data_IF_655358521204
#
_entry.id   IF_655358521204
#
_cell.length_a   1.000
_cell.length_b   1.000
_cell.length_c   1.000
_cell.angle_alpha   90.00
_cell.angle_beta   90.00
_cell.angle_gamma   90.00
#
_symmetry.space_group_name_H-M   'P 1'
#
loop_
_entity.id
_entity.type
_entity.pdbx_description
1 polymer ?
#
# COMPACT_ATOMS: atom_id res chain seq x y z
N UNK A 1 -14.39 4.74 42.15
CA UNK A 1 -14.47 5.79 40.51
C UNK A 1 -13.67 5.55 39.27
N UNK A 2 -13.95 5.10 38.21
CA UNK A 2 -13.70 4.78 37.67
C UNK A 2 -13.16 6.00 36.19
N UNK A 3 -12.17 6.33 36.22
CA UNK A 3 -11.78 7.57 35.38
C UNK A 3 -11.65 6.68 33.64
N UNK A 4 -12.76 7.17 32.60
CA UNK A 4 -12.59 6.96 31.41
C UNK A 4 -12.02 8.06 30.51
N UNK A 5 -10.59 7.19 29.61
CA UNK A 5 -10.31 8.04 28.74
C UNK A 5 -10.38 7.66 27.63
N UNK A 6 -11.45 8.71 26.63
CA UNK A 6 -11.78 8.65 25.13
C UNK A 6 -10.45 8.95 24.18
N UNK A 7 -9.99 7.52 23.82
CA UNK A 7 -9.11 8.24 22.48
C UNK A 7 -9.71 8.29 21.18
N UNK A 8 -9.71 8.99 20.22
CA UNK A 8 -10.33 9.41 19.18
C UNK A 8 -9.52 8.28 18.14
N UNK A 9 -10.16 7.85 17.21
CA UNK A 9 -9.18 7.28 16.59
C UNK A 9 -8.87 7.70 15.29
N UNK A 10 -9.17 8.92 14.80
CA UNK A 10 -8.89 10.44 14.20
C UNK A 10 -7.57 10.93 14.63
N UNK A 11 -7.15 10.97 16.35
CA UNK A 11 -5.90 11.50 16.59
C UNK A 11 -5.08 10.84 16.41
N UNK A 12 -4.96 9.15 16.28
CA UNK A 12 -3.86 8.79 16.05
C UNK A 12 -3.62 8.69 14.61
N UNK A 13 -4.23 8.22 13.54
CA UNK A 13 -4.52 8.32 12.54
C UNK A 13 -3.73 6.59 12.22
N UNK A 14 -3.20 6.87 10.37
CA UNK A 14 -2.40 5.32 10.52
C UNK A 14 -1.18 5.69 10.56
N UNK A 15 -0.56 6.91 10.55
CA UNK A 15 0.94 6.97 10.57
C UNK A 15 1.73 6.26 11.51
N UNK A 16 1.64 6.43 12.87
CA UNK A 16 2.64 6.07 13.98
C UNK A 16 2.62 4.46 13.66
N UNK A 17 1.66 3.66 13.21
CA UNK A 17 1.61 2.28 12.59
C UNK A 17 2.38 1.88 12.07
N UNK A 18 2.40 2.83 10.32
CA UNK A 18 3.04 2.92 9.93
C UNK A 18 4.96 3.30 9.82
N UNK A 19 5.18 3.89 10.51
CA UNK A 19 6.46 4.65 11.07
C UNK A 19 6.75 3.44 11.97
N UNK A 20 5.77 2.45 13.13
CA UNK A 20 6.48 1.78 13.35
C UNK A 20 6.95 0.73 12.96
N UNK A 21 6.16 0.13 11.63
CA UNK A 21 6.50 -1.20 10.96
C UNK A 21 7.65 -0.55 10.02
N UNK A 22 7.93 0.77 9.51
CA UNK A 22 9.08 0.88 8.59
C UNK A 22 10.49 1.42 10.28
N UNK A 23 10.45 1.06 11.47
CA UNK A 23 11.06 0.95 11.94
C UNK A 23 11.80 -0.32 12.67
N UNK A 24 10.91 -0.92 11.83
CA UNK A 24 11.88 -2.98 11.74
C UNK A 24 12.49 -2.89 11.08
N UNK A 25 12.33 -2.58 9.99
CA UNK A 25 13.43 -2.60 8.90
C UNK A 25 14.46 -1.52 9.08
N UNK A 26 15.52 -2.88 8.04
CA UNK A 26 16.69 -2.04 8.14
C UNK A 26 17.17 -1.11 6.90
N UNK A 27 18.41 -0.53 7.25
CA UNK A 27 19.33 0.13 6.10
C UNK A 27 18.65 0.94 4.92
N UNK A 28 19.12 0.73 3.46
CA UNK A 28 18.43 1.46 2.53
C UNK A 28 16.81 0.71 2.48
N UNK A 29 16.67 -0.40 2.75
CA UNK A 29 15.07 -0.93 2.78
C UNK A 29 14.28 -0.26 3.12
N UNK A 30 14.30 0.26 4.84
CA UNK A 30 13.26 1.17 5.31
C UNK A 30 13.52 2.98 4.48
N UNK A 31 14.83 3.21 3.72
CA UNK A 31 14.30 4.48 3.13
C UNK A 31 13.31 4.15 2.38
N UNK A 32 13.71 3.49 1.45
CA UNK A 32 12.89 3.02 0.04
C UNK A 32 11.45 2.89 0.28
N UNK A 33 11.17 2.15 1.33
CA UNK A 33 9.60 2.26 2.03
C UNK A 33 9.23 3.67 2.43
N UNK A 34 9.22 4.15 3.27
CA UNK A 34 9.53 5.30 3.76
C UNK A 34 9.19 6.17 2.45
N UNK A 35 10.23 6.40 1.52
CA UNK A 35 9.75 7.09 -0.02
C UNK A 35 8.41 6.58 -0.64
N UNK A 36 7.88 5.25 -0.47
CA UNK A 36 7.21 4.52 -0.39
C UNK A 36 5.48 4.87 -0.49
N UNK A 37 5.91 5.11 0.61
CA UNK A 37 4.77 5.39 1.64
C UNK A 37 4.00 6.95 1.51
N UNK A 38 5.36 7.75 1.45
CA UNK A 38 5.15 9.06 1.46
C UNK A 38 4.76 9.52 0.28
N UNK A 39 4.57 9.00 -1.47
CA UNK A 39 4.38 9.01 -2.18
C UNK A 39 3.02 8.37 -2.65
N UNK A 40 2.66 7.40 -2.31
CA UNK A 40 1.51 6.32 -2.46
C UNK A 40 0.65 6.03 -1.74
N UNK A 41 0.85 6.08 -0.05
CA UNK A 41 0.27 5.27 0.57
C UNK A 41 -1.01 6.58 0.87
N UNK A 42 -0.49 7.87 0.85
CA UNK A 42 -1.15 8.95 1.02
C UNK A 42 -1.78 9.63 0.32
N UNK A 43 -1.59 9.59 -0.75
CA UNK A 43 -2.51 9.95 -2.17
C UNK A 43 -3.74 8.07 -2.66
N UNK A 44 -2.91 7.15 -2.14
CA UNK A 44 -4.03 6.46 -2.56
C UNK A 44 -5.13 6.20 -0.97
N UNK A 45 -4.81 6.56 0.18
CA UNK A 45 -5.67 7.10 1.34
C UNK A 45 -7.00 8.25 0.53
N UNK A 46 -6.04 9.42 0.00
CA UNK A 46 -7.24 10.42 -0.29
C UNK A 46 -8.17 10.08 -1.55
N UNK A 47 -7.50 9.11 -2.73
CA UNK A 47 -8.44 7.86 -3.64
C UNK A 47 -10.03 7.30 -2.79
N UNK A 48 -9.15 6.87 -1.39
CA UNK A 48 -10.22 6.25 -1.07
C UNK A 48 -11.56 6.87 0.01
N UNK A 49 -10.82 8.43 0.27
CA UNK A 49 -12.30 9.46 0.58
C UNK A 49 -12.93 10.02 -0.52
N UNK A 50 -12.14 9.71 -1.65
CA UNK A 50 -13.62 10.07 -2.70
C UNK A 50 -14.08 8.93 -3.16
N UNK A 51 -13.79 7.44 -3.51
CA UNK A 51 -13.85 6.60 -3.79
C UNK A 51 -15.28 6.28 -2.91
N UNK A 52 -16.26 5.37 -3.53
CA UNK A 52 -17.18 4.61 -2.51
C UNK A 52 -17.04 3.29 -2.55
N UNK A 53 -17.09 2.89 -1.16
CA UNK A 53 -17.03 2.21 -0.82
C UNK A 53 -18.07 0.77 0.07
N UNK A 54 -18.19 -0.48 -0.38
CA UNK A 54 -19.34 -1.22 -0.45
C UNK A 54 -19.73 -1.66 1.15
N UNK A 55 -18.04 -1.70 1.70
CA UNK A 55 -17.85 -2.29 3.22
C UNK A 55 -16.66 -1.41 3.70
N UNK A 56 -17.28 -0.14 4.20
CA UNK A 56 -16.34 1.04 4.54
C UNK A 56 -14.99 0.34 5.83
N UNK A 57 -14.16 0.57 5.57
CA UNK A 57 -13.04 0.43 6.60
C UNK A 57 -12.24 1.79 7.14
N UNK A 58 -11.66 1.49 8.05
CA UNK A 58 -10.52 3.51 8.23
C UNK A 58 -9.45 3.15 7.77
N UNK A 59 -8.71 4.05 7.83
CA UNK A 59 -7.47 4.20 6.89
C UNK A 59 -6.60 3.45 7.85
N UNK A 60 -6.57 3.58 9.11
CA UNK A 60 -5.92 2.61 9.87
C UNK A 60 -5.59 1.12 9.71
N UNK A 61 -6.77 0.19 9.00
CA UNK A 61 -7.14 -1.00 8.91
C UNK A 61 -6.29 -1.25 7.33
N UNK A 62 -6.87 -0.31 6.26
CA UNK A 62 -6.45 -0.13 5.11
C UNK A 62 -4.94 -0.07 5.21
N UNK A 63 -3.73 0.64 6.09
CA UNK A 63 -2.55 1.03 6.06
C UNK A 63 -1.79 -0.30 6.69
N UNK A 64 -2.69 -1.14 7.95
CA UNK A 64 -2.43 -2.32 8.44
C UNK A 64 -2.34 -3.32 7.44
N UNK A 65 -3.45 -3.82 6.31
CA UNK A 65 -3.33 -4.57 5.01
C UNK A 65 -2.16 -4.48 4.58
N UNK A 66 -2.01 -2.86 4.17
CA UNK A 66 -0.58 -3.00 3.30
C UNK A 66 0.16 -3.61 3.61
N UNK A 67 0.67 -3.12 5.10
CA UNK A 67 2.08 -3.35 5.78
C UNK A 67 2.22 -4.70 6.21
N UNK A 68 1.27 -5.88 6.30
CA UNK A 68 1.17 -7.16 6.39
C UNK A 68 0.91 -7.85 5.49
N UNK A 69 0.08 -7.54 4.20
CA UNK A 69 0.19 -8.09 3.06
C UNK A 69 2.07 -7.86 1.95
N UNK A 70 2.48 -6.85 2.35
CA UNK A 70 4.14 -6.85 2.20
C UNK A 70 4.99 -7.88 2.75
N UNK A 71 5.03 -7.86 4.25
CA UNK A 71 5.48 -8.59 4.84
C UNK A 71 5.28 -10.13 4.97
N UNK A 72 4.04 -10.61 4.37
CA UNK A 72 3.83 -11.92 3.86
C UNK A 72 4.16 -12.11 2.38
N UNK A 73 4.55 -11.60 1.13
CA UNK A 73 5.43 -11.60 0.30
C UNK A 73 6.88 -11.43 0.44
N UNK A 74 7.40 -10.86 1.40
CA UNK A 74 8.78 -10.77 1.65
C UNK A 74 9.54 -11.00 0.71
N UNK A 75 9.65 -9.61 -0.29
CA UNK A 75 10.52 -9.78 -1.23
C UNK A 75 11.83 -9.60 -1.03
N UNK A 76 12.71 -10.50 -1.84
CA UNK A 76 13.95 -9.87 -1.79
C UNK A 76 14.84 -8.89 -1.35
N UNK A 77 15.25 -8.37 -0.33
CA UNK A 77 16.04 -7.14 -0.01
C UNK A 77 17.40 -7.28 -0.58
N UNK A 78 18.39 -8.35 -1.19
CA UNK A 78 19.51 -8.31 -1.55
C UNK A 78 19.58 -8.83 -2.47
N UNK A 79 20.50 -8.38 -3.05
CA UNK A 79 20.75 -8.64 -4.85
C UNK A 79 20.57 -7.63 -5.86
N UNK A 80 21.12 -7.92 -7.01
CA UNK A 80 20.98 -6.82 -8.33
C UNK A 80 19.04 -6.99 -8.38
N UNK A 81 18.23 -6.22 -8.55
CA UNK A 81 17.18 -5.70 -8.99
C UNK A 81 16.21 -6.09 -7.33
N UNK A 82 16.81 -5.72 -6.57
CA UNK A 82 15.46 -5.65 -5.09
C UNK A 82 14.96 -4.59 -5.25
N UNK A 83 15.75 -3.60 -5.02
CA UNK A 83 14.76 -2.27 -5.41
C UNK A 83 13.75 -2.23 -6.42
N UNK A 84 13.92 -2.78 -7.85
CA UNK A 84 12.78 -2.96 -8.14
C UNK A 84 11.62 -4.08 -7.25
N UNK A 85 11.97 -4.23 -6.59
CA UNK A 85 11.53 -5.90 -6.12
C UNK A 85 10.65 -5.38 -5.21
N UNK A 86 11.32 -4.58 -4.30
CA UNK A 86 10.52 -4.09 -3.40
C UNK A 86 9.67 -2.96 -3.66
N UNK A 87 9.74 -2.17 -4.46
CA UNK A 87 9.02 -1.05 -4.98
C UNK A 87 7.45 -2.31 -5.87
N UNK A 88 7.73 -2.85 -6.50
CA UNK A 88 6.55 -3.95 -7.19
C UNK A 88 6.13 -4.45 -6.28
N UNK A 89 6.61 -5.24 -5.05
CA UNK A 89 5.68 -5.62 -3.89
C UNK A 89 4.95 -4.89 -3.55
N UNK A 90 5.22 -3.63 -2.94
CA UNK A 90 4.87 -2.68 -2.28
C UNK A 90 3.56 -2.31 -3.07
N UNK A 91 3.95 -2.00 -4.09
CA UNK A 91 2.66 -1.52 -5.31
C UNK A 91 0.98 -2.78 -5.46
N UNK A 92 1.69 -3.83 -5.31
CA UNK A 92 0.80 -4.89 -5.58
C UNK A 92 0.33 -5.25 -4.30
N UNK A 93 0.89 -4.82 -3.11
CA UNK A 93 0.49 -4.46 -1.78
C UNK A 93 -0.90 -3.36 -1.20
N UNK A 94 -0.24 -2.27 -2.25
CA UNK A 94 -1.19 -1.33 -1.90
C UNK A 94 -2.51 -1.56 -3.01
N UNK A 95 -2.54 -2.23 -4.00
CA UNK A 95 -3.95 -2.31 -4.82
C UNK A 95 -4.49 -3.42 -4.17
N UNK A 96 -3.81 -4.60 -3.65
CA UNK A 96 -5.05 -5.33 -2.68
C UNK A 96 -5.24 -4.98 -1.85
N UNK A 97 -4.51 -3.77 -1.00
CA UNK A 97 -5.01 -3.27 0.66
C UNK A 97 -6.09 -2.06 0.24
N UNK A 98 -5.86 -1.05 -0.52
CA UNK A 98 -7.03 -0.18 -0.42
C UNK A 98 -7.85 -0.61 -1.93
N UNK A 99 -7.80 -0.90 -3.02
CA UNK A 99 -8.16 -0.73 -4.24
C UNK A 99 -9.33 -2.39 -4.35
N UNK A 100 -8.78 -3.19 -2.95
CA UNK A 100 -10.14 -3.83 -3.01
C UNK A 100 -11.23 -3.60 -2.34
N UNK A 101 -11.02 -2.63 -1.37
CA UNK A 101 -12.68 -2.11 -0.64
C UNK A 101 -13.36 -1.22 -1.62
N UNK A 102 -13.04 -0.79 -2.78
CA UNK A 102 -13.52 0.14 -4.10
C UNK A 102 -14.44 -1.12 -4.60
N UNK A 103 -15.84 -0.18 -4.83
CA UNK A 103 -16.75 -0.14 -5.82
C UNK A 103 -15.94 -0.72 -7.48
N UNK A 104 -16.75 -0.79 -8.42
CA UNK A 104 -16.11 -0.29 -9.74
C UNK A 104 -15.32 0.90 -10.70
N UNK A 105 -15.98 2.16 -9.80
CA UNK A 105 -15.69 3.19 -10.20
C UNK A 105 -14.06 3.79 -9.36
N UNK A 106 -13.96 3.75 -7.71
CA UNK A 106 -12.73 3.31 -7.42
C UNK A 106 -11.70 2.90 -8.04
N UNK A 107 -11.99 1.48 -8.50
CA UNK A 107 -11.09 0.26 -9.04
C UNK A 107 -10.56 1.29 -10.23
N UNK A 108 -11.18 2.03 -11.08
CA UNK A 108 -10.77 2.58 -12.11
C UNK A 108 -9.94 3.73 -11.67
N UNK A 109 -10.21 4.56 -10.63
CA UNK A 109 -9.74 5.42 -10.29
C UNK A 109 -7.85 5.44 -10.07
N UNK A 110 -8.11 4.08 -8.73
CA UNK A 110 -6.70 3.53 -8.10
C UNK A 110 -6.24 2.84 -9.75
N UNK A 111 -7.01 2.16 -10.91
CA UNK A 111 -6.07 1.86 -11.96
C UNK A 111 -4.75 2.97 -12.58
N UNK A 112 -6.15 3.85 -13.04
CA UNK A 112 -5.43 5.30 -13.46
C UNK A 112 -4.06 5.16 -12.22
N UNK A 113 -4.24 6.00 -11.39
CA UNK A 113 -3.27 6.07 -9.89
C UNK A 113 -1.85 4.74 -10.05
N UNK A 114 -2.45 3.86 -10.39
CA UNK A 114 -0.96 2.65 -9.96
C UNK A 114 -0.43 3.00 -11.47
N UNK A 115 -0.56 3.68 -12.53
CA UNK A 115 -0.38 3.10 -13.85
C UNK A 115 0.62 4.32 -13.89
N UNK A 116 0.34 5.78 -13.58
CA UNK A 116 1.34 7.21 -12.87
C UNK A 116 2.31 6.97 -11.97
N UNK A 117 1.99 5.63 -11.22
CA UNK A 117 3.21 5.49 -10.21
C UNK A 117 4.06 4.45 -10.80
N UNK A 118 3.30 3.46 -11.79
CA UNK A 118 4.74 2.52 -12.46
C UNK A 118 4.25 2.07 -13.85
N UNK A 119 5.25 2.78 -14.81
CA UNK A 119 4.36 2.93 -15.98
C UNK A 119 4.60 1.35 -16.99
N UNK A 120 5.00 0.65 -15.80
CA UNK A 120 5.33 -1.16 -16.55
C UNK A 120 4.37 -1.91 -16.45
N UNK A 121 3.06 -1.49 -15.91
CA UNK A 121 1.97 -1.91 -16.19
C UNK A 121 1.48 -2.28 -17.69
N UNK A 122 1.01 -3.76 -17.84
CA UNK A 122 0.71 -3.81 -19.27
C UNK A 122 -0.72 -3.06 -19.60
N UNK A 123 -0.98 -2.75 -20.62
CA UNK A 123 -2.07 -2.21 -20.93
C UNK A 123 -3.32 -2.49 -21.35
N UNK A 124 -3.27 -3.80 -21.19
CA UNK A 124 -4.90 -4.31 -22.04
C UNK A 124 -5.75 -4.50 -21.21
N UNK A 125 -5.18 -4.84 -19.77
CA UNK A 125 -6.42 -5.46 -18.55
C UNK A 125 -6.40 -4.21 -17.47
N UNK A 126 -6.76 -4.87 -16.32
CA UNK A 126 -6.56 -3.92 -15.15
C UNK A 126 -5.40 -4.17 -14.36
N UNK A 127 -4.94 -3.07 -13.65
CA UNK A 127 -3.75 -3.40 -12.40
C UNK A 127 -4.05 -5.12 -11.64
N UNK A 128 -5.51 -4.93 -11.32
CA UNK A 128 -6.03 -5.97 -10.61
C UNK A 128 -6.03 -7.69 -11.02
N UNK A 129 -5.40 -7.37 -12.47
CA UNK A 129 -4.99 -8.88 -13.30
C UNK A 129 -3.90 -9.38 -13.28
N UNK A 130 -2.57 -8.42 -12.80
CA UNK A 130 -1.68 -8.74 -12.91
C UNK A 130 -0.84 -9.03 -11.21
N UNK A 131 0.00 -9.53 -10.86
CA UNK A 131 1.13 -10.22 -10.23
C UNK A 131 2.37 -10.12 -10.58
N UNK A 132 3.29 -9.65 -9.06
CA UNK A 132 4.63 -9.81 -9.48
C UNK A 132 5.51 -10.91 -9.63
N UNK A 133 6.08 -11.21 -11.18
CA UNK A 133 6.96 -12.00 -10.90
C UNK A 133 8.46 -12.12 -10.34
N UNK A 134 8.41 -12.47 -9.05
CA UNK A 134 9.97 -12.54 -8.12
C UNK A 134 10.91 -13.11 -8.87
N UNK A 135 11.34 -14.00 -10.08
CA UNK A 135 12.06 -14.17 -11.06
C UNK A 135 12.29 -13.17 -12.04
N UNK A 136 11.60 -12.30 -12.64
CA UNK A 136 11.46 -11.73 -13.91
C UNK A 136 11.25 -10.28 -13.31
N UNK A 137 11.56 -9.51 -12.08
CA UNK A 137 11.33 -8.38 -11.36
C UNK A 137 10.40 -7.47 -12.04
N UNK A 138 9.14 -8.08 -12.91
CA UNK A 138 7.82 -7.23 -13.46
C UNK A 138 6.57 -8.15 -13.00
N UNK A 139 5.78 -6.91 -13.61
CA UNK A 139 4.30 -7.15 -13.97
C UNK A 139 3.70 -8.93 -14.74
#
# INVERSE_FOLDING_TARGET
RAGMVYVDASELGWRPYVDSWLAEKQGSVKEQLQGLVDRSLAKGLAIKRSAKEPIPIVDMAAARSLCRLFDALNPSTEGEGATKLIELVFYYALVWSLGATFDEEGRKAIDVFMRELDPSYPHRDSVFEYWVDPKRGGW
#
